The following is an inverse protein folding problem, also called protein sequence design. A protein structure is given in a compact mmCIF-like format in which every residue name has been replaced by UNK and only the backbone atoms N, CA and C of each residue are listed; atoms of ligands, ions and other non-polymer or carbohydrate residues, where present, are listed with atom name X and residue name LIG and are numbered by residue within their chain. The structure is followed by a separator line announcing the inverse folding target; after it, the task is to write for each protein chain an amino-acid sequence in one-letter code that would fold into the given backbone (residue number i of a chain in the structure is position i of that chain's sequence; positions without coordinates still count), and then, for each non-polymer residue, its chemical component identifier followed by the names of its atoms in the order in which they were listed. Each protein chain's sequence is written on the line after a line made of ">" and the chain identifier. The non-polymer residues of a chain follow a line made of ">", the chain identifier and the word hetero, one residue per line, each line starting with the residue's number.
data_IF_820583755182
#
_entry.id   IF_820583755182
#
_cell.length_a   1.000
_cell.length_b   1.000
_cell.length_c   1.000
_cell.angle_alpha   90.00
_cell.angle_beta   90.00
_cell.angle_gamma   90.00
#
_symmetry.space_group_name_H-M   'P 1'
#
loop_
_entity.id
_entity.type
_entity.pdbx_description
1 polymer ?
#
# COMPACT_ATOMS: atom_id res chain seq x y z
N UNK A 1 -1.26 -31.21 -25.29
CA UNK A 1 -0.81 -29.41 -25.32
C UNK A 1 -1.73 -28.79 -24.43
N UNK A 2 -1.85 -28.44 -23.46
CA UNK A 2 -2.43 -26.80 -23.47
C UNK A 2 -1.56 -26.13 -21.92
N UNK A 3 -1.02 -25.10 -22.04
CA UNK A 3 0.02 -24.11 -21.37
C UNK A 3 -1.10 -23.93 -20.03
N UNK A 4 -1.20 -23.87 -18.45
CA UNK A 4 -2.05 -23.39 -17.64
C UNK A 4 -0.77 -21.97 -17.41
N UNK A 5 -1.19 -20.76 -17.94
CA UNK A 5 -0.57 -19.84 -17.59
C UNK A 5 -1.39 -19.05 -16.15
N UNK A 6 -0.38 -19.38 -14.94
CA UNK A 6 -0.18 -19.06 -13.81
C UNK A 6 -0.11 -17.32 -13.66
N UNK A 7 -1.05 -16.74 -13.75
CA UNK A 7 -1.15 -15.01 -13.26
C UNK A 7 -1.15 -14.97 -11.70
N UNK A 8 0.17 -15.27 -11.61
CA UNK A 8 0.30 -15.19 -9.98
C UNK A 8 -0.40 -13.52 -9.74
N UNK A 9 -1.18 -13.47 -9.46
CA UNK A 9 -1.66 -11.90 -8.87
C UNK A 9 -1.04 -11.69 -7.96
N UNK A 10 -0.87 -10.01 -8.10
CA UNK A 10 0.49 -9.55 -7.24
C UNK A 10 -0.26 -9.23 -6.31
N UNK A 11 0.79 -9.72 -4.21
CA UNK A 11 0.18 -9.60 -3.60
C UNK A 11 -0.27 -8.38 -3.24
N UNK A 12 -0.05 -7.13 -3.94
CA UNK A 12 -0.48 -5.83 -3.53
C UNK A 12 -2.10 -5.91 -4.01
N UNK A 13 -2.44 -7.01 -5.07
CA UNK A 13 -4.31 -6.51 -5.37
C UNK A 13 -4.98 -7.45 -4.23
N UNK A 14 -4.31 -8.05 -3.42
CA UNK A 14 -4.61 -9.01 -2.11
C UNK A 14 -5.22 -8.34 -0.86
N UNK A 15 -4.43 -6.86 -0.69
CA UNK A 15 -4.53 -6.14 -0.04
C UNK A 15 -6.18 -5.61 0.29
N UNK A 16 -7.05 -5.62 -1.03
CA UNK A 16 -8.56 -5.52 -0.19
C UNK A 16 -9.13 -6.74 0.20
N UNK A 17 -8.53 -8.04 -0.29
CA UNK A 17 -8.71 -8.90 0.87
C UNK A 17 -8.79 -9.17 1.96
N UNK A 18 -7.42 -8.86 2.36
CA UNK A 18 -6.84 -8.43 3.78
C UNK A 18 -7.15 -7.78 4.28
N UNK A 19 -7.95 -6.88 3.83
CA UNK A 19 -8.61 -5.54 4.57
C UNK A 19 -9.68 -6.24 5.24
N UNK A 20 -10.57 -7.44 4.86
CA UNK A 20 -11.87 -7.59 5.29
C UNK A 20 -11.18 -8.79 6.51
N UNK A 21 -10.32 -8.86 6.84
CA UNK A 21 -9.48 -9.45 7.90
C UNK A 21 -8.97 -8.52 9.00
N UNK A 22 -8.68 -7.79 8.82
CA UNK A 22 -7.42 -6.74 9.98
C UNK A 22 -9.05 -5.93 10.41
N UNK A 23 -8.98 -6.39 11.64
CA UNK A 23 -9.67 -5.53 12.89
C UNK A 23 -9.86 -3.97 12.10
N UNK A 24 -11.02 -3.23 12.06
CA UNK A 24 -11.02 -1.91 11.44
C UNK A 24 -10.05 -0.79 12.10
N UNK A 25 -9.34 -1.19 13.59
CA UNK A 25 -8.85 0.25 14.05
C UNK A 25 -7.89 0.22 13.74
N UNK A 26 -6.96 -0.92 13.21
CA UNK A 26 -5.18 -1.03 12.36
C UNK A 26 -5.36 -0.46 10.88
N UNK A 27 -6.76 -0.78 10.13
CA UNK A 27 -6.43 -0.59 8.81
C UNK A 27 -7.10 0.88 8.42
N UNK A 28 -7.59 1.47 8.60
CA UNK A 28 -8.07 2.95 9.00
C UNK A 28 -7.19 4.03 9.41
N UNK A 29 -6.78 4.23 8.08
CA UNK A 29 -5.75 5.83 7.83
C UNK A 29 -6.81 6.80 8.37
N UNK A 30 -7.37 6.64 9.44
CA UNK A 30 -7.92 8.25 10.12
C UNK A 30 -7.28 9.51 9.89
N UNK A 31 -6.54 9.75 8.74
CA UNK A 31 -6.08 11.02 8.27
C UNK A 31 -6.93 11.59 6.86
N UNK A 32 -6.16 12.99 6.52
CA UNK A 32 -7.02 13.22 5.20
C UNK A 32 -7.21 12.33 4.03
N UNK A 33 -7.67 12.10 3.14
CA UNK A 33 -7.90 11.60 1.67
C UNK A 33 -6.71 11.55 1.12
N UNK A 34 -5.99 12.70 1.17
CA UNK A 34 -4.79 12.63 0.40
C UNK A 34 -3.94 12.13 0.63
N UNK A 35 -3.48 12.02 2.55
CA UNK A 35 -2.76 11.09 3.31
C UNK A 35 -2.88 9.76 2.66
N UNK A 36 -4.73 9.11 2.70
CA UNK A 36 -4.74 8.10 2.95
C UNK A 36 -4.60 7.90 0.91
N UNK A 37 -4.48 8.23 0.34
CA UNK A 37 -3.93 7.76 -1.14
C UNK A 37 -2.36 8.00 -1.65
N UNK A 38 -2.06 8.71 -0.80
CA UNK A 38 -0.18 8.45 -0.66
C UNK A 38 0.18 7.18 -0.54
N UNK A 39 -0.37 6.90 0.95
CA UNK A 39 -0.18 5.53 1.96
C UNK A 39 -0.74 4.55 0.70
N UNK A 40 -2.13 4.54 0.00
CA UNK A 40 -2.11 3.71 -0.72
C UNK A 40 -1.51 3.50 -1.81
N UNK A 41 -1.24 4.54 -2.36
CA UNK A 41 0.17 4.29 -3.92
C UNK A 41 1.13 4.15 -3.46
N UNK A 42 1.93 4.34 -2.66
CA UNK A 42 3.40 4.39 -1.80
C UNK A 42 3.12 2.27 -1.72
N UNK A 43 2.13 1.85 -0.82
CA UNK A 43 2.42 0.33 -0.65
C UNK A 43 2.09 -0.61 -1.99
N UNK A 44 1.49 0.22 -2.69
CA UNK A 44 1.33 -0.64 -4.66
C UNK A 44 2.69 -0.52 -4.92
N UNK A 45 3.48 0.59 -5.09
CA UNK A 45 4.19 0.96 -5.70
C UNK A 45 5.82 -0.03 -4.97
N UNK A 46 6.04 0.18 -4.14
CA UNK A 46 6.56 -0.86 -3.37
C UNK A 46 6.67 -2.06 -3.10
N UNK A 47 5.11 -2.67 -3.49
CA UNK A 47 4.50 -3.71 -3.32
C UNK A 47 4.73 -4.41 -1.79
N UNK A 48 5.09 -3.48 -1.05
CA UNK A 48 5.30 -4.11 0.36
C UNK A 48 3.73 -3.83 1.04
N UNK A 49 3.49 -4.81 1.56
CA UNK A 49 1.94 -4.66 2.84
C UNK A 49 2.60 -3.85 4.04
N UNK A 50 3.71 -3.98 4.61
CA UNK A 50 4.39 -3.21 5.92
C UNK A 50 4.35 -1.69 5.41
N UNK A 51 4.07 -0.69 4.22
CA UNK A 51 4.11 0.63 3.92
C UNK A 51 3.08 1.03 4.32
N UNK A 52 1.82 0.81 4.27
CA UNK A 52 0.59 1.26 4.33
C UNK A 52 0.18 1.97 5.87
N UNK A 53 0.50 0.42 6.89
CA UNK A 53 0.05 0.94 8.48
C UNK A 53 1.23 2.14 8.66
N UNK A 54 2.49 1.87 8.41
CA UNK A 54 3.61 2.84 8.64
C UNK A 54 3.58 3.77 8.09
N UNK A 55 3.23 4.42 7.11
CA UNK A 55 2.88 5.38 5.93
C UNK A 55 1.37 6.01 7.03
N UNK A 56 0.49 5.76 7.18
CA UNK A 56 -0.55 5.98 8.08
C UNK A 56 -0.22 6.60 9.19
N UNK A 57 0.71 5.55 9.86
CA UNK A 57 0.97 6.22 11.60
C UNK A 57 2.27 6.66 11.66
N UNK A 58 2.65 7.12 10.72
CA UNK A 58 4.00 8.13 10.27
C UNK A 58 4.95 7.42 11.53
N UNK A 59 4.91 6.05 11.40
CA UNK A 59 6.05 5.35 11.95
C UNK A 59 7.29 5.33 11.65
N UNK A 60 8.59 6.19 11.74
CA UNK A 60 9.98 5.89 11.22
C UNK A 60 10.14 6.83 9.77
N UNK A 61 9.07 8.16 10.23
CA UNK A 61 8.53 8.82 8.81
C UNK A 61 8.52 8.85 7.81
N UNK A 62 7.90 7.25 7.29
CA UNK A 62 7.40 6.85 6.32
C UNK A 62 6.40 7.41 5.45
N UNK A 63 5.83 8.52 6.02
CA UNK A 63 4.62 9.59 5.07
C UNK A 63 5.74 10.17 4.28
N UNK A 64 6.71 11.32 4.93
CA UNK A 64 7.69 11.76 4.44
C UNK A 64 8.31 11.04 2.85
N UNK A 65 9.06 9.63 3.40
CA UNK A 65 9.51 8.73 2.49
C UNK A 65 8.70 8.42 1.65
N UNK A 66 6.96 7.77 2.11
CA UNK A 66 6.12 7.83 0.66
C UNK A 66 6.33 8.97 0.07
N UNK A 67 6.05 10.30 0.59
CA UNK A 67 5.81 11.38 -0.60
C UNK A 67 7.19 11.63 -1.79
N UNK A 68 8.23 11.24 -0.45
CA UNK A 68 9.50 11.25 -2.07
C UNK A 68 9.21 9.92 -2.82
N UNK A 69 9.04 9.06 -2.75
CA UNK A 69 8.94 7.51 -3.30
C UNK A 69 7.97 8.00 -4.47
N UNK A 70 7.07 8.37 -4.49
CA UNK A 70 6.41 8.31 -4.99
C UNK A 70 6.23 9.35 -6.00
N UNK A 71 6.80 10.44 -5.65
CA UNK A 71 6.91 11.39 -6.37
C UNK A 71 8.76 11.32 -7.56
N UNK A 72 9.74 10.46 -6.85
CA UNK A 72 11.10 9.51 -7.55
C UNK A 72 10.51 9.40 -9.06
N UNK A 73 10.83 9.72 -9.99
CA UNK A 73 10.93 8.74 -11.54
C UNK A 73 9.59 9.95 -12.22
N UNK A 74 8.90 11.12 -11.31
CA UNK A 74 8.11 11.52 -12.52
C UNK A 74 8.63 12.93 -13.34
N UNK A 75 9.86 12.40 -14.15
CA UNK A 75 10.02 13.56 -14.81
C UNK A 75 10.13 13.13 -16.17
#
# INVERSE_FOLDING_TARGET
>A
MMQQNLAYGKPYDMWSSFQSLIPKSETDCDLSDEIETLCQKCAKQTKSSVVYPMCCQNREEAREWCQKYISFGLQ
#
